data_IF_733779066273
#
_entry.id   IF_733779066273
#
_cell.length_a   1.000
_cell.length_b   1.000
_cell.length_c   1.000
_cell.angle_alpha   90.00
_cell.angle_beta   90.00
_cell.angle_gamma   90.00
#
_symmetry.space_group_name_H-M   'P 1'
#
loop_
_entity.id
_entity.type
_entity.pdbx_description
1 polymer ?
#
# COMPACT_ATOMS: atom_id res chain seq x y z
N UNK A 1 -12.52 9.69 0.61
CA UNK A 1 -11.54 8.77 1.38
C UNK A 1 -11.84 7.99 2.26
N UNK A 2 -11.57 6.38 2.46
CA UNK A 2 -11.73 5.85 4.27
C UNK A 2 -11.03 6.40 4.92
N UNK A 3 -11.47 6.96 6.35
CA UNK A 3 -10.87 7.56 7.61
C UNK A 3 -11.07 6.12 7.96
N UNK A 4 -9.82 6.02 8.84
CA UNK A 4 -9.06 5.21 9.67
C UNK A 4 -8.84 5.66 11.44
N UNK A 5 -10.08 6.01 12.31
CA UNK A 5 -9.87 6.24 13.32
C UNK A 5 -8.74 6.13 14.00
N UNK A 6 -8.08 4.91 14.32
CA UNK A 6 -7.42 4.76 15.02
C UNK A 6 -5.99 5.27 14.45
N UNK A 7 -6.23 5.68 13.20
CA UNK A 7 -4.86 6.47 12.73
C UNK A 7 -4.90 8.20 13.19
N UNK A 8 -6.51 8.78 12.99
CA UNK A 8 -6.71 10.09 13.05
C UNK A 8 -6.24 10.08 14.52
N UNK A 9 -6.26 9.58 15.38
CA UNK A 9 -6.29 9.51 16.98
C UNK A 9 -4.63 9.57 17.27
N UNK A 10 -3.92 9.03 16.10
CA UNK A 10 -2.06 9.47 16.06
C UNK A 10 -1.91 11.11 15.52
N UNK A 11 -2.76 11.58 14.71
CA UNK A 11 -2.70 13.04 14.66
C UNK A 11 -1.85 13.96 15.34
N UNK A 12 -0.60 14.39 14.77
CA UNK A 12 0.30 15.48 15.67
C UNK A 12 -0.33 16.61 15.60
N UNK A 13 -0.42 17.26 16.42
CA UNK A 13 -0.58 18.77 16.11
C UNK A 13 0.49 19.55 16.37
N UNK A 14 1.32 20.26 15.14
CA UNK A 14 2.33 20.97 14.90
C UNK A 14 2.45 22.07 15.67
N UNK A 15 3.14 21.89 16.86
CA UNK A 15 3.46 23.13 17.60
C UNK A 15 5.03 23.84 16.74
N UNK A 16 4.80 25.22 16.95
CA UNK A 16 6.20 25.82 16.16
C UNK A 16 7.71 25.07 16.43
N UNK A 17 7.92 24.43 17.69
CA UNK A 17 9.09 23.85 18.14
C UNK A 17 9.20 22.26 17.56
N UNK A 18 8.74 21.58 17.03
CA UNK A 18 8.73 20.08 16.40
C UNK A 18 9.55 20.42 15.10
N UNK A 19 11.05 19.96 15.37
CA UNK A 19 11.83 19.36 14.00
C UNK A 19 11.34 18.13 13.86
N UNK A 20 10.33 17.74 12.67
CA UNK A 20 10.05 16.46 13.15
C UNK A 20 9.51 16.55 11.66
N UNK A 21 9.72 15.63 10.71
CA UNK A 21 9.04 15.50 9.15
C UNK A 21 7.73 15.05 9.25
N UNK A 22 6.71 15.99 9.23
CA UNK A 22 5.46 15.30 9.09
C UNK A 22 4.58 15.08 8.09
N UNK A 23 4.06 14.57 7.34
CA UNK A 23 3.24 14.24 6.33
C UNK A 23 1.61 15.01 6.83
N UNK A 24 1.38 16.06 5.90
CA UNK A 24 0.06 16.38 6.06
C UNK A 24 -0.86 15.35 5.20
N UNK A 25 -1.87 15.40 5.99
CA UNK A 25 -2.93 13.97 4.86
C UNK A 25 -4.43 14.59 5.29
N UNK A 26 -5.57 14.14 5.12
CA UNK A 26 -6.96 14.24 5.22
C UNK A 26 -6.96 13.26 6.86
N UNK A 27 -5.93 13.09 7.77
CA UNK A 27 -6.25 12.64 9.38
C UNK A 27 -5.09 13.79 9.66
N UNK A 28 -4.81 15.12 9.42
CA UNK A 28 -4.18 15.37 10.03
C UNK A 28 -2.46 15.52 9.73
N UNK A 29 -1.89 16.31 10.61
CA UNK A 29 -0.15 16.04 9.99
C UNK A 29 0.15 14.79 10.78
N UNK A 30 0.62 13.75 10.60
CA UNK A 30 1.22 12.29 10.29
C UNK A 30 2.99 12.34 10.66
N UNK A 31 3.17 11.43 11.86
CA UNK A 31 4.86 11.00 11.60
C UNK A 31 5.06 9.95 10.58
N UNK A 32 6.28 9.63 9.93
CA UNK A 32 6.59 8.78 9.00
C UNK A 32 5.65 7.35 9.67
N UNK A 33 5.62 6.87 10.68
CA UNK A 33 5.49 5.67 10.98
C UNK A 33 3.97 5.52 10.89
N UNK A 34 3.32 6.43 11.17
CA UNK A 34 2.00 6.63 10.85
C UNK A 34 1.83 6.89 9.63
N UNK A 35 2.35 7.73 8.61
CA UNK A 35 1.65 7.60 7.54
C UNK A 35 1.99 6.70 6.40
N UNK A 36 3.04 5.44 6.94
CA UNK A 36 3.24 4.08 6.38
C UNK A 36 2.34 3.00 7.00
N UNK A 37 1.32 3.27 7.43
CA UNK A 37 0.55 2.44 8.27
C UNK A 37 -0.69 3.26 7.39
N UNK A 38 -0.94 4.66 7.38
CA UNK A 38 -1.77 5.20 6.73
C UNK A 38 -1.95 4.52 5.01
N UNK A 39 -0.82 4.66 4.79
CA UNK A 39 -0.67 3.89 3.30
C UNK A 39 -0.65 2.29 2.60
N UNK A 40 0.11 1.50 3.93
CA UNK A 40 -0.18 0.66 3.45
C UNK A 40 -1.55 -0.24 3.67
N UNK A 41 -2.22 0.55 4.48
CA UNK A 41 -3.96 -0.09 4.59
C UNK A 41 -4.56 0.86 3.01
N UNK A 42 -4.25 2.05 2.71
CA UNK A 42 -5.17 2.70 1.66
C UNK A 42 -4.34 1.15 0.38
N UNK A 43 -3.23 0.66 0.49
CA UNK A 43 -2.60 0.14 -0.81
C UNK A 43 -3.74 -1.33 -0.97
N UNK A 44 -3.81 -1.93 0.82
CA UNK A 44 -4.40 -3.26 1.06
C UNK A 44 -5.50 -3.32 0.17
N UNK A 45 -6.35 -1.95 0.83
CA UNK A 45 -7.82 -1.71 0.52
C UNK A 45 -7.75 -1.49 -0.80
N UNK A 46 -7.07 -0.33 -2.08
CA UNK A 46 -7.42 -0.73 -3.17
C UNK A 46 -7.06 -2.14 -4.07
N UNK A 47 -6.00 -3.20 -3.31
CA UNK A 47 -5.75 -4.58 -4.08
C UNK A 47 -6.98 -4.95 -3.95
N UNK A 48 -7.71 -4.99 -3.12
CA UNK A 48 -9.15 -5.46 -2.77
C UNK A 48 -9.98 -5.53 -3.69
N UNK A 49 -9.62 -4.23 -4.38
CA UNK A 49 -10.89 -4.09 -5.76
C UNK A 49 -10.04 -4.05 -7.10
N UNK A 50 -9.25 -3.32 -6.71
CA UNK A 50 -8.24 -3.86 -8.50
C UNK A 50 -7.05 -4.69 -8.81
N UNK A 51 -7.20 -5.39 -9.93
CA UNK A 51 -6.01 -6.45 -10.31
C UNK A 51 -4.44 -5.83 -10.34
N UNK A 52 -3.21 -6.28 -9.62
CA UNK A 52 -2.22 -5.84 -9.53
C UNK A 52 -1.21 -7.28 -10.15
N UNK A 53 -0.06 -6.52 -10.41
CA UNK A 53 0.98 -7.88 -11.35
C UNK A 53 1.98 -7.49 -10.08
N UNK A 54 2.58 -8.35 -9.48
CA UNK A 54 3.97 -8.82 -8.64
C UNK A 54 4.52 -9.36 -8.57
N UNK A 55 6.08 -9.40 -9.22
CA UNK A 55 7.25 -10.37 -9.32
C UNK A 55 7.64 -10.65 -7.77
N UNK A 56 7.96 -11.79 -7.82
CA UNK A 56 7.69 -13.05 -6.66
C UNK A 56 9.40 -13.32 -6.59
N UNK A 57 9.94 -13.44 -5.70
CA UNK A 57 11.22 -13.75 -5.21
C UNK A 57 12.28 -15.50 -6.10
N UNK A 58 10.64 -15.70 -6.21
CA UNK A 58 11.59 -16.87 -7.36
C UNK A 58 11.86 -16.38 -8.36
N UNK A 59 11.33 -15.39 -8.69
CA UNK A 59 11.35 -14.47 -10.42
C UNK A 59 10.10 -14.68 -10.81
N UNK A 60 9.28 -15.41 -10.82
CA UNK A 60 7.73 -15.49 -11.21
C UNK A 60 7.17 -14.24 -11.40
N UNK A 61 6.71 -13.67 -12.12
CA UNK A 61 5.53 -12.29 -12.26
C UNK A 61 3.66 -13.09 -12.50
N UNK A 62 3.52 -12.19 -11.57
CA UNK A 62 1.95 -12.92 -11.49
C UNK A 62 1.18 -11.82 -11.41
N UNK A 63 0.12 -12.20 -11.89
CA UNK A 63 -1.17 -11.12 -11.98
C UNK A 63 -2.12 -11.51 -11.02
N UNK A 64 -2.55 -10.86 -9.98
CA UNK A 64 -3.70 -11.18 -8.84
C UNK A 64 -4.95 -9.92 -8.62
N UNK A 65 -6.04 -10.98 -8.65
CA UNK A 65 -7.51 -10.40 -9.05
C UNK A 65 -8.21 -10.00 -7.96
N UNK A 66 -8.95 -9.03 -7.88
CA UNK A 66 -9.73 -8.61 -6.44
C UNK A 66 -10.75 -10.55 -6.01
N UNK A 67 -10.99 -10.91 -7.00
CA UNK A 67 -11.76 -11.98 -7.05
C UNK A 67 -10.93 -13.64 -6.11
N UNK A 68 -9.83 -12.77 -5.88
CA UNK A 68 -8.89 -13.75 -5.30
C UNK A 68 -8.18 -14.98 -6.16
N UNK A 69 -8.58 -14.98 -7.64
CA UNK A 69 -8.15 -15.71 -8.94
C UNK A 69 -6.44 -14.81 -8.68
N UNK A 70 -5.38 -16.01 -9.67
CA UNK A 70 -4.16 -15.33 -9.75
C UNK A 70 -3.58 -16.05 -11.00
N UNK A 71 -3.05 -15.44 -12.10
CA UNK A 71 -2.68 -15.77 -13.40
C UNK A 71 -0.95 -15.98 -13.36
N UNK A 72 -0.14 -16.83 -13.99
CA UNK A 72 1.13 -16.49 -13.92
C UNK A 72 1.63 -15.82 -15.22
N UNK A 73 1.98 -14.52 -15.79
CA UNK A 73 2.84 -13.69 -16.63
C UNK A 73 3.32 -14.04 -17.02
N UNK A 74 4.65 -14.61 -16.36
CA UNK A 74 6.11 -14.80 -16.76
C UNK A 74 6.37 -15.96 -15.49
N UNK A 75 7.14 -16.83 -16.04
CA UNK A 75 7.89 -17.83 -15.35
C UNK A 75 9.37 -17.39 -14.86
N UNK A 76 10.07 -18.08 -13.95
CA UNK A 76 11.33 -17.98 -13.04
C UNK A 76 12.27 -17.07 -13.97
N UNK A 77 12.29 -17.61 -15.17
CA UNK A 77 12.93 -17.38 -16.47
C UNK A 77 12.47 -16.13 -16.88
N UNK A 78 11.80 -15.43 -16.86
CA UNK A 78 11.35 -14.44 -17.18
C UNK A 78 10.32 -14.45 -19.02
N UNK A 79 9.89 -16.08 -19.13
CA UNK A 79 9.42 -16.50 -20.87
C UNK A 79 7.75 -16.36 -20.24
N UNK A 80 7.26 -15.54 -21.19
CA UNK A 80 5.77 -14.72 -20.55
C UNK A 80 4.84 -16.83 -20.99
N UNK A 81 4.04 -16.79 -20.17
CA UNK A 81 3.07 -17.26 -20.20
C UNK A 81 1.85 -17.50 -21.09
N UNK A 82 1.62 -18.13 -22.00
CA UNK A 82 0.39 -18.09 -23.05
C UNK A 82 -0.57 -19.06 -22.11
N UNK A 83 -1.40 -18.28 -21.22
CA UNK A 83 -2.67 -19.11 -20.72
C UNK A 83 -3.63 -19.76 -21.78
#
# INVERSE_FOLDING_TARGET
>A
MKLYNDILEKAIDPTHSQEIDLWETDHGYLDDNTFEELARRRLEEKFKHESYVRKLDNGETWQFNPDGTKFMIRNSKGERIDN
#
